data_IF_876320222016
#
_entry.id   IF_876320222016
#
_cell.length_a   1.000
_cell.length_b   1.000
_cell.length_c   1.000
_cell.angle_alpha   90.00
_cell.angle_beta   90.00
_cell.angle_gamma   90.00
#
_symmetry.space_group_name_H-M   'P 1'
#
loop_
_entity.id
_entity.type
_entity.pdbx_description
1 polymer ?
#
# COMPACT_ATOMS: atom_id res chain seq x y z
N UNK A 1 16.66 20.25 14.17
CA UNK A 1 16.65 20.19 15.32
C UNK A 1 17.84 19.74 16.15
N UNK A 2 18.42 20.73 17.14
CA UNK A 2 19.76 20.56 17.75
C UNK A 2 20.14 19.13 18.13
N UNK A 3 21.34 18.97 18.02
CA UNK A 3 21.86 17.36 18.46
C UNK A 3 21.22 17.33 19.77
N UNK A 4 21.91 18.28 20.87
CA UNK A 4 21.54 18.23 21.80
C UNK A 4 19.91 18.27 22.36
N UNK A 5 19.11 18.50 22.12
CA UNK A 5 17.64 18.45 22.03
C UNK A 5 17.38 16.97 21.55
N UNK A 6 17.88 16.19 20.67
CA UNK A 6 17.67 15.13 20.36
C UNK A 6 17.90 14.10 20.97
N UNK A 7 19.36 13.73 21.60
CA UNK A 7 20.02 13.12 22.65
C UNK A 7 18.67 13.45 23.89
N UNK A 8 18.53 14.82 24.79
CA UNK A 8 17.58 14.71 25.47
C UNK A 8 15.94 14.10 25.14
N UNK A 9 15.21 14.13 24.26
CA UNK A 9 14.42 13.27 23.75
C UNK A 9 14.44 11.81 23.85
N UNK A 10 15.81 11.49 23.35
CA UNK A 10 16.21 9.71 23.16
C UNK A 10 15.93 9.38 24.56
N UNK A 11 16.94 10.22 25.59
CA UNK A 11 17.12 9.79 26.39
C UNK A 11 15.76 9.85 27.67
N UNK A 12 14.79 10.51 27.44
CA UNK A 12 13.46 10.82 28.18
C UNK A 12 12.70 9.63 27.42
N UNK A 13 12.71 9.51 26.38
CA UNK A 13 11.86 8.42 25.94
C UNK A 13 12.36 6.63 26.13
N UNK A 14 13.36 6.45 25.93
CA UNK A 14 14.19 5.05 26.31
C UNK A 14 14.70 5.06 27.80
N UNK A 15 14.39 5.84 28.57
CA UNK A 15 15.58 5.52 30.10
C UNK A 15 16.69 5.53 30.91
N UNK A 16 17.68 5.63 28.98
CA UNK A 16 18.53 5.90 29.00
C UNK A 16 19.68 6.61 29.27
N UNK A 17 20.69 7.19 30.02
CA UNK A 17 21.58 8.49 30.39
C UNK A 17 21.87 9.03 28.90
N UNK A 18 22.18 10.20 28.92
CA UNK A 18 22.23 10.90 28.18
C UNK A 18 23.79 10.65 27.71
N UNK A 19 24.69 10.36 28.39
CA UNK A 19 26.13 10.04 28.05
C UNK A 19 25.99 8.44 27.19
N UNK A 20 24.89 7.49 27.43
CA UNK A 20 24.89 6.30 26.61
C UNK A 20 24.30 6.75 25.39
N UNK A 21 23.65 7.64 25.38
CA UNK A 21 22.45 7.85 24.34
C UNK A 21 23.87 8.99 23.21
N UNK A 22 24.81 9.84 24.09
CA UNK A 22 25.77 10.04 22.99
C UNK A 22 26.69 9.56 22.80
N UNK A 23 27.05 8.23 23.45
CA UNK A 23 28.04 7.06 23.26
C UNK A 23 27.64 6.19 21.61
N UNK A 24 26.56 5.88 21.98
CA UNK A 24 25.48 5.15 21.04
C UNK A 24 25.74 5.63 19.36
N UNK A 25 24.96 7.37 19.57
CA UNK A 25 24.81 8.19 18.03
C UNK A 25 26.23 7.97 18.06
N UNK A 26 27.75 8.68 18.72
CA UNK A 26 29.18 8.71 18.30
C UNK A 26 29.17 7.29 17.51
N UNK A 27 29.10 6.51 17.91
CA UNK A 27 28.97 5.04 17.26
C UNK A 27 28.80 4.81 16.22
N UNK A 28 27.35 5.39 16.06
CA UNK A 28 26.89 5.14 14.82
C UNK A 28 27.14 5.79 13.70
N UNK A 29 27.53 7.40 14.06
CA UNK A 29 28.10 8.33 12.90
C UNK A 29 29.27 8.18 12.90
N UNK A 30 30.31 7.00 13.44
CA UNK A 30 31.53 6.50 12.94
C UNK A 30 31.56 5.21 12.25
N UNK A 31 30.24 4.27 12.36
CA UNK A 31 30.51 2.93 11.94
C UNK A 31 29.91 3.63 10.61
N UNK A 32 28.61 4.23 10.29
CA UNK A 32 28.25 5.04 9.32
C UNK A 32 28.91 5.35 8.10
N UNK A 33 29.97 6.53 8.89
CA UNK A 33 31.17 7.02 7.99
C UNK A 33 32.14 6.08 7.77
N UNK A 34 32.66 4.90 8.52
CA UNK A 34 33.56 3.86 7.91
C UNK A 34 33.20 3.15 6.79
N UNK A 35 31.51 2.65 6.84
CA UNK A 35 30.87 2.21 5.79
C UNK A 35 30.54 2.83 4.49
N UNK A 36 29.92 3.92 4.53
CA UNK A 36 30.08 4.89 3.79
C UNK A 36 31.58 5.25 3.19
N UNK A 37 32.61 5.21 3.28
CA UNK A 37 33.64 5.18 2.80
C UNK A 37 34.65 4.19 2.16
N UNK A 38 33.81 2.70 2.57
CA UNK A 38 34.17 1.44 2.11
C UNK A 38 33.41 1.32 0.84
N UNK A 39 32.26 1.45 0.89
CA UNK A 39 31.36 1.67 -0.45
C UNK A 39 31.39 2.64 -1.29
N UNK A 40 31.95 3.99 -0.97
CA UNK A 40 32.34 4.82 -1.66
C UNK A 40 33.57 4.49 -3.01
N UNK A 41 34.44 3.79 -2.64
CA UNK A 41 35.32 3.47 -3.46
C UNK A 41 34.74 2.39 -4.87
N UNK A 42 33.85 1.80 -4.23
CA UNK A 42 33.01 0.64 -5.37
C UNK A 42 32.08 1.45 -5.83
N UNK A 43 31.53 2.65 -6.03
CA UNK A 43 29.97 3.18 -6.36
C UNK A 43 29.79 4.40 -6.31
N UNK A 44 31.48 5.13 -6.20
CA UNK A 44 31.55 6.66 -6.33
C UNK A 44 30.93 7.50 -7.54
N UNK A 45 30.75 6.65 -8.53
CA UNK A 45 29.82 7.69 -9.48
C UNK A 45 28.54 7.63 -9.13
N UNK A 46 27.63 6.63 -8.84
CA UNK A 46 26.58 6.70 -8.23
C UNK A 46 26.28 7.67 -7.40
N UNK A 47 26.78 7.83 -6.10
CA UNK A 47 26.83 8.57 -4.53
C UNK A 47 27.29 9.72 -5.63
N UNK A 48 27.79 10.29 -6.45
CA UNK A 48 28.41 11.48 -6.74
C UNK A 48 27.38 11.99 -7.37
N UNK A 49 26.29 11.59 -8.30
CA UNK A 49 25.06 11.17 -9.21
C UNK A 49 23.88 11.48 -7.83
N UNK A 50 23.58 10.98 -7.02
CA UNK A 50 22.94 10.99 -6.29
C UNK A 50 22.49 12.07 -4.86
N UNK A 51 24.53 13.00 -4.61
CA UNK A 51 24.37 14.03 -3.92
C UNK A 51 24.25 14.84 -4.94
N UNK A 52 24.77 15.09 -6.26
CA UNK A 52 24.53 16.13 -7.15
C UNK A 52 22.84 16.10 -7.36
N UNK A 53 22.29 15.37 -7.62
CA UNK A 53 20.71 15.01 -7.62
C UNK A 53 20.01 15.76 -6.24
N UNK A 54 20.38 15.83 -5.21
CA UNK A 54 20.22 16.30 -3.45
C UNK A 54 20.87 18.01 -4.03
N UNK A 55 21.58 18.25 -3.91
CA UNK A 55 22.11 19.84 -4.08
C UNK A 55 21.40 20.34 -4.81
N UNK A 56 21.05 19.83 -6.30
CA UNK A 56 20.36 20.64 -7.29
C UNK A 56 18.70 20.57 -6.62
N UNK A 57 18.36 19.69 -6.06
CA UNK A 57 17.09 19.91 -5.46
C UNK A 57 16.88 21.03 -3.99
N UNK A 58 18.02 21.34 -3.77
CA UNK A 58 17.95 22.07 -2.28
C UNK A 58 17.94 23.33 -2.54
N UNK A 59 18.95 23.78 -3.79
CA UNK A 59 18.78 25.38 -4.54
C UNK A 59 17.46 25.52 -5.35
N UNK A 60 16.39 24.60 -5.91
CA UNK A 60 15.65 25.12 -5.62
C UNK A 60 14.03 25.47 -5.09
N UNK A 61 14.66 25.29 -3.69
CA UNK A 61 13.60 25.28 -2.45
C UNK A 61 13.47 26.70 -2.10
N UNK A 62 14.87 27.12 -2.50
CA UNK A 62 14.65 28.69 -1.70
C UNK A 62 13.87 29.85 -2.39
N UNK A 63 13.54 29.75 -3.07
CA UNK A 63 12.28 30.83 -3.55
C UNK A 63 11.27 31.15 -2.93
N UNK A 64 11.46 32.37 -2.60
CA UNK A 64 10.00 33.17 -1.81
C UNK A 64 9.02 32.60 -0.63
N UNK A 65 9.67 33.68 0.18
CA UNK A 65 8.80 33.43 1.60
C UNK A 65 7.11 34.78 1.01
N UNK A 66 6.12 33.61 0.98
CA UNK A 66 5.14 33.96 1.43
C UNK A 66 4.22 33.30 2.93
N UNK A 67 4.48 34.73 3.77
CA UNK A 67 3.72 34.38 4.66
C UNK A 67 2.38 33.76 4.54
N UNK A 68 2.22 32.62 4.59
CA UNK A 68 0.62 32.13 4.03
C UNK A 68 0.76 31.20 4.52
N UNK A 69 -0.26 30.37 5.14
CA UNK A 69 -0.29 29.00 5.44
C UNK A 69 -0.55 28.09 4.56
N UNK A 70 0.72 27.07 4.70
CA UNK A 70 0.91 25.83 3.44
C UNK A 70 -0.73 25.53 2.83
N UNK A 71 -1.09 25.49 1.79
CA UNK A 71 -2.38 24.77 1.24
C UNK A 71 -1.80 23.93 0.60
N UNK A 72 -2.77 22.91 0.21
CA UNK A 72 -2.57 21.66 -0.75
C UNK A 72 -3.91 21.79 -1.63
N UNK A 73 -4.57 20.59 -2.71
CA UNK A 73 -5.48 20.42 -3.19
C UNK A 73 -6.02 19.01 -2.86
N UNK A 74 -7.02 19.11 -2.48
CA UNK A 74 -7.85 17.39 -2.15
C UNK A 74 -8.72 17.26 -3.96
N UNK A 75 -8.49 16.31 -4.63
CA UNK A 75 -8.59 15.39 -5.97
C UNK A 75 -9.48 14.23 -5.46
N UNK A 76 -10.25 14.23 -6.33
CA UNK A 76 -10.83 11.99 -6.23
C UNK A 76 -11.92 12.47 -7.77
N UNK A 77 -12.72 11.31 -7.16
CA UNK A 77 -13.70 11.22 -8.09
C UNK A 77 -14.81 10.37 -7.09
N UNK A 78 -16.28 11.02 -7.55
CA UNK A 78 -17.37 10.53 -7.08
C UNK A 78 -18.01 9.41 -8.34
N UNK A 79 -18.44 8.34 -7.69
CA UNK A 79 -19.10 6.89 -7.83
C UNK A 79 -20.13 6.92 -7.05
N UNK A 80 -20.96 5.95 -8.02
CA UNK A 80 -22.19 5.91 -7.49
C UNK A 80 -21.77 3.89 -6.83
N UNK A 81 -22.38 3.88 -5.32
CA UNK A 81 -21.32 3.09 -4.31
C UNK A 81 -21.88 1.26 -5.11
N UNK A 82 -22.27 1.41 -5.57
CA UNK A 82 -23.32 -0.02 -6.27
C UNK A 82 -22.63 -0.44 -7.39
N UNK A 83 -23.10 0.28 -9.02
CA UNK A 83 -22.83 0.42 -9.88
C UNK A 83 -21.08 0.54 -10.65
N UNK A 84 -20.61 1.35 -9.53
CA UNK A 84 -19.13 1.98 -9.55
C UNK A 84 -19.34 2.93 -10.67
N UNK A 85 -20.47 3.65 -10.92
CA UNK A 85 -20.49 4.49 -12.64
C UNK A 85 -20.01 5.71 -11.58
N UNK A 86 -19.83 6.73 -12.55
CA UNK A 86 -18.62 7.87 -12.05
C UNK A 86 -20.64 8.69 -12.23
N UNK A 87 -20.34 9.16 -11.21
CA UNK A 87 -21.44 10.75 -10.90
C UNK A 87 -20.97 12.34 -11.26
N UNK A 88 -21.28 12.50 -12.31
CA UNK A 88 -21.19 13.86 -12.86
C UNK A 88 -21.81 14.98 -11.81
N UNK A 89 -21.68 15.99 -11.85
CA UNK A 89 -22.45 17.33 -11.31
C UNK A 89 -22.74 17.23 -9.65
N UNK A 90 -22.02 16.06 -9.10
CA UNK A 90 -22.09 15.92 -7.58
C UNK A 90 -21.53 17.47 -6.84
N UNK A 91 -21.72 17.72 -6.11
CA UNK A 91 -21.62 18.79 -5.21
C UNK A 91 -20.61 18.07 -3.91
N UNK A 92 -19.26 18.56 -4.27
CA UNK A 92 -17.73 18.69 -2.94
C UNK A 92 -17.72 19.23 -2.59
N UNK A 93 -18.18 19.17 -1.12
CA UNK A 93 -17.56 20.64 -0.28
C UNK A 93 -16.55 20.08 1.06
N UNK A 94 -15.75 21.03 1.80
CA UNK A 94 -15.45 20.82 2.87
C UNK A 94 -16.43 21.69 4.18
N UNK A 95 -16.77 20.63 5.08
CA UNK A 95 -17.57 20.97 5.88
C UNK A 95 -17.11 21.91 6.78
N UNK A 96 -15.72 21.81 6.96
CA UNK A 96 -15.25 23.12 8.35
C UNK A 96 -15.54 24.77 7.72
N UNK A 97 -15.64 24.95 5.82
CA UNK A 97 -15.21 26.09 5.45
C UNK A 97 -16.53 26.63 4.43
N UNK A 98 -17.11 27.28 4.53
CA UNK A 98 -18.40 27.61 3.81
C UNK A 98 -17.86 28.42 2.35
N UNK A 99 -18.08 28.27 1.14
CA UNK A 99 -18.09 28.15 -0.02
C UNK A 99 -16.60 27.28 -0.49
N UNK A 100 -16.02 26.42 0.36
CA UNK A 100 -14.80 25.83 -0.08
C UNK A 100 -15.21 24.45 -0.61
N UNK A 101 -15.97 24.35 -1.91
CA UNK A 101 -16.24 23.49 -2.68
C UNK A 101 -16.12 23.52 -4.14
N UNK A 102 -16.79 22.41 -4.83
CA UNK A 102 -16.63 21.97 -6.45
C UNK A 102 -17.95 21.26 -6.54
N UNK A 103 -17.73 21.34 -8.08
CA UNK A 103 -18.56 20.11 -8.95
C UNK A 103 -17.94 19.00 -9.53
N UNK A 104 -18.20 17.70 -9.52
CA UNK A 104 -17.73 16.76 -10.43
C UNK A 104 -17.96 16.93 -12.03
N UNK A 105 -17.05 16.67 -12.62
CA UNK A 105 -16.92 16.48 -14.07
C UNK A 105 -17.88 15.66 -14.47
N UNK A 106 -17.85 15.31 -16.22
CA UNK A 106 -18.73 14.31 -16.75
C UNK A 106 -17.97 13.20 -16.12
N UNK A 107 -16.88 12.82 -15.51
CA UNK A 107 -16.40 11.55 -15.62
C UNK A 107 -16.08 11.39 -13.62
N UNK A 108 -16.69 12.53 -13.17
CA UNK A 108 -17.30 12.44 -12.03
C UNK A 108 -15.97 12.41 -10.89
N UNK A 109 -15.04 13.22 -11.56
CA UNK A 109 -14.04 14.18 -10.97
C UNK A 109 -13.79 15.19 -10.13
N UNK A 110 -13.84 15.26 -8.98
CA UNK A 110 -13.43 16.62 -8.39
C UNK A 110 -11.69 17.17 -7.71
N UNK A 111 -11.91 18.80 -8.24
CA UNK A 111 -10.42 18.97 -7.46
C UNK A 111 -10.89 20.22 -6.49
N UNK A 112 -10.64 20.55 -5.23
CA UNK A 112 -10.98 21.32 -4.39
C UNK A 112 -9.51 21.72 -4.20
N UNK A 113 -8.84 23.00 -4.53
CA UNK A 113 -7.59 23.71 -4.61
C UNK A 113 -7.68 24.45 -3.15
N UNK A 114 -6.55 24.81 -2.98
CA UNK A 114 -6.42 26.21 -1.78
C UNK A 114 -6.99 25.43 -0.48
N UNK A 115 -6.94 24.31 -0.01
CA UNK A 115 -7.13 23.59 1.50
C UNK A 115 -5.85 23.89 1.98
N UNK A 116 -6.50 24.61 3.38
CA UNK A 116 -5.30 24.76 3.85
C UNK A 116 -4.71 23.62 4.52
N UNK A 117 -3.36 23.14 5.18
CA UNK A 117 -3.08 21.97 5.68
C UNK A 117 -3.33 21.78 6.99
N UNK A 118 -3.78 20.53 7.58
CA UNK A 118 -4.35 20.12 8.57
C UNK A 118 -5.59 19.17 8.29
N UNK A 119 -6.66 18.94 9.38
CA UNK A 119 -7.49 17.59 9.41
C UNK A 119 -8.66 18.76 8.77
N UNK A 120 -9.31 17.63 8.01
CA UNK A 120 -11.02 18.61 6.85
C UNK A 120 -11.66 17.16 6.83
N UNK A 121 -12.69 17.57 6.87
CA UNK A 121 -14.21 16.83 6.40
C UNK A 121 -14.69 17.05 4.70
N UNK A 122 -14.73 16.61 4.51
CA UNK A 122 -15.27 16.11 2.97
C UNK A 122 -16.10 15.60 3.00
N UNK A 123 -17.15 16.29 2.18
CA UNK A 123 -18.63 16.18 2.25
C UNK A 123 -19.07 15.91 0.85
N UNK A 124 -19.89 15.11 -0.35
CA UNK A 124 -20.33 14.77 -1.58
C UNK A 124 -21.56 14.82 -1.20
N UNK A 125 -22.52 15.51 -2.01
CA UNK A 125 -23.62 14.81 -2.22
C UNK A 125 -24.37 15.09 -3.68
N UNK A 126 -25.23 14.46 -4.02
CA UNK A 126 -25.97 14.61 -5.27
C UNK A 126 -27.47 14.27 -5.62
N UNK A 127 -28.06 14.67 -6.29
CA UNK A 127 -30.03 14.39 -6.21
C UNK A 127 -30.06 12.65 -6.14
N UNK A 128 -30.89 12.49 -5.16
CA UNK A 128 -31.02 10.93 -5.16
C UNK A 128 -29.87 10.05 -4.70
N UNK A 129 -28.83 10.57 -3.82
CA UNK A 129 -28.02 9.75 -2.95
C UNK A 129 -28.43 10.38 -1.63
N UNK A 130 -28.17 10.04 -0.38
CA UNK A 130 -27.39 9.98 0.58
C UNK A 130 -25.88 10.67 0.71
N UNK A 131 -26.06 11.70 1.22
CA UNK A 131 -24.51 12.36 1.40
C UNK A 131 -23.48 11.53 2.37
N UNK A 132 -22.29 11.54 1.40
CA UNK A 132 -21.31 10.82 1.80
C UNK A 132 -20.39 11.80 2.54
N UNK A 133 -20.13 11.29 3.98
CA UNK A 133 -19.32 12.90 4.83
C UNK A 133 -18.24 11.58 4.86
N UNK A 134 -16.73 12.33 4.63
CA UNK A 134 -15.78 11.80 4.93
C UNK A 134 -14.74 12.67 5.94
N UNK A 135 -14.32 12.03 7.45
CA UNK A 135 -14.02 12.62 8.39
C UNK A 135 -12.61 12.56 8.35
N UNK A 136 -11.88 13.84 9.16
CA UNK A 136 -10.70 13.53 9.79
C UNK A 136 -9.68 13.33 8.32
N UNK A 137 -9.77 13.94 6.95
CA UNK A 137 -8.89 13.46 5.87
C UNK A 137 -7.59 14.63 5.98
N UNK A 138 -6.54 13.95 6.58
CA UNK A 138 -5.13 14.84 6.80
C UNK A 138 -4.59 15.23 5.25
N UNK A 139 -4.61 16.40 5.56
CA UNK A 139 -4.05 17.24 4.47
C UNK A 139 -2.82 17.21 4.50
N UNK A 140 -1.61 17.15 3.57
CA UNK A 140 -0.48 17.71 4.27
C UNK A 140 0.26 18.31 2.95
N UNK A 141 1.47 19.38 3.39
CA UNK A 141 2.01 20.31 2.24
C UNK A 141 2.58 19.34 1.26
N UNK A 142 2.59 18.24 1.72
CA UNK A 142 3.76 17.59 0.68
C UNK A 142 3.40 16.89 -0.65
N UNK A 143 1.98 16.49 -0.74
CA UNK A 143 1.24 15.84 -2.03
C UNK A 143 -0.14 15.94 -1.64
N UNK A 144 -0.97 16.12 -3.25
CA UNK A 144 -2.44 16.37 -3.02
C UNK A 144 -3.27 15.11 -2.35
N UNK A 145 -3.98 15.08 -2.03
CA UNK A 145 -4.82 14.31 -1.04
C UNK A 145 -5.96 13.63 -2.85
N UNK A 146 -6.25 11.68 -2.86
CA UNK A 146 -6.41 11.57 -4.22
C UNK A 146 -7.87 10.98 -3.00
N UNK A 147 -9.29 10.98 -2.98
CA UNK A 147 -10.72 10.98 -2.38
C UNK A 147 -11.28 9.97 -3.72
N UNK A 148 -11.69 8.75 -3.18
CA UNK A 148 -12.83 7.49 -4.17
C UNK A 148 -13.95 7.99 -2.95
N UNK A 149 -14.92 8.86 -3.70
CA UNK A 149 -16.22 8.67 -2.75
C UNK A 149 -17.72 8.35 -3.74
N UNK A 150 -17.62 6.86 -2.51
CA UNK A 150 -18.84 6.37 -3.13
C UNK A 150 -20.30 6.58 -2.28
N UNK A 151 -21.18 7.47 -3.53
CA UNK A 151 -22.58 7.65 -2.76
C UNK A 151 -23.51 6.36 -2.66
N UNK A 152 -24.32 6.12 -1.71
CA UNK A 152 -25.34 4.89 -1.92
C UNK A 152 -27.09 5.81 -2.20
N UNK A 153 -27.78 5.44 -2.98
CA UNK A 153 -28.59 5.98 -3.35
C UNK A 153 -29.80 5.71 -2.11
N UNK A 154 -30.35 6.87 -2.09
CA UNK A 154 -31.51 7.47 -1.02
C UNK A 154 -32.69 6.51 -1.45
N UNK A 155 -33.60 5.77 -0.75
CA UNK A 155 -34.75 5.85 -0.76
C UNK A 155 -35.73 6.68 -0.45
N UNK A 156 -36.07 7.84 -0.88
CA UNK A 156 -36.78 8.66 -0.43
C UNK A 156 -38.27 7.91 -0.15
N UNK A 157 -39.06 7.22 0.82
CA UNK A 157 -39.92 7.36 1.67
C UNK A 157 -40.29 9.21 2.02
N UNK A 158 -41.22 9.31 1.53
CA UNK A 158 -41.44 11.02 1.59
C UNK A 158 -41.46 11.14 3.63
N UNK A 159 -40.94 10.76 4.08
CA UNK A 159 -41.12 10.95 5.98
C UNK A 159 -39.95 11.50 6.22
N UNK A 160 -39.80 13.02 6.75
CA UNK A 160 -38.76 14.00 7.29
C UNK A 160 -37.43 13.00 7.33
N UNK A 161 -37.15 14.46 6.28
CA UNK A 161 -35.48 13.78 6.09
C UNK A 161 -34.71 14.34 7.50
N UNK A 162 -34.40 13.34 8.25
CA UNK A 162 -33.51 13.04 9.45
C UNK A 162 -32.10 12.78 9.02
N UNK A 163 -31.46 13.81 8.47
CA UNK A 163 -30.06 13.47 8.25
C UNK A 163 -29.35 13.26 9.44
N UNK A 164 -29.08 12.13 9.37
CA UNK A 164 -28.52 11.23 10.39
C UNK A 164 -27.04 10.94 9.27
N UNK A 165 -25.76 11.99 9.23
CA UNK A 165 -24.79 11.99 8.68
C UNK A 165 -23.91 10.39 9.53
N UNK A 166 -24.45 9.61 8.73
CA UNK A 166 -23.53 8.06 8.85
C UNK A 166 -22.53 8.24 7.71
N UNK A 167 -21.13 8.52 8.53
CA UNK A 167 -19.99 8.22 7.71
C UNK A 167 -19.51 6.66 8.37
N UNK A 168 -19.69 5.33 7.44
CA UNK A 168 -19.32 4.33 8.14
C UNK A 168 -18.07 4.05 7.82
N UNK A 169 -17.29 4.65 7.77
CA UNK A 169 -15.62 4.32 7.80
C UNK A 169 -15.46 2.30 8.01
N UNK A 170 -16.47 1.87 8.42
CA UNK A 170 -16.84 0.21 8.50
C UNK A 170 -17.11 -0.02 8.01
N UNK A 171 -18.16 0.30 6.68
CA UNK A 171 -18.79 -0.44 5.48
C UNK A 171 -17.92 -0.31 4.54
N UNK A 172 -17.66 -2.20 3.92
CA UNK A 172 -17.03 -2.46 2.82
C UNK A 172 -17.29 -1.43 1.87
N UNK A 173 -16.22 -1.08 0.79
CA UNK A 173 -16.33 -0.72 -0.73
C UNK A 173 -17.20 -1.79 -1.32
N UNK A 174 -17.24 -3.40 -0.87
CA UNK A 174 -17.95 -4.17 -1.65
C UNK A 174 -19.22 -4.24 -1.18
N UNK A 175 -20.46 -4.01 -1.92
CA UNK A 175 -22.24 -3.90 -1.42
C UNK A 175 -22.42 -5.67 -1.69
N UNK A 176 -21.89 -6.45 -1.57
CA UNK A 176 -22.70 -7.87 -1.79
C UNK A 176 -21.58 -8.90 -0.52
N UNK A 177 -21.01 -7.76 0.58
CA UNK A 177 -20.18 -8.20 1.58
C UNK A 177 -21.34 -7.56 2.76
N UNK A 178 -22.11 -8.92 3.31
CA UNK A 178 -23.04 -8.95 4.35
C UNK A 178 -22.47 -8.25 5.75
N UNK A 179 -21.73 -9.05 6.30
CA UNK A 179 -20.84 -9.07 7.51
C UNK A 179 -19.27 -9.66 7.29
N UNK A 180 -18.84 -9.21 8.38
CA UNK A 180 -17.12 -9.69 8.35
C UNK A 180 -16.19 -8.81 7.37
N UNK A 181 -16.65 -8.35 6.87
CA UNK A 181 -15.58 -7.21 6.06
C UNK A 181 -15.82 -5.52 6.17
N UNK A 182 -14.58 -4.88 5.90
CA UNK A 182 -14.76 -3.75 6.46
C UNK A 182 -13.80 -2.81 5.91
N UNK A 183 -13.88 -1.72 5.70
CA UNK A 183 -12.96 -1.41 3.89
C UNK A 183 -11.76 -0.58 5.03
N UNK A 184 -10.47 -0.91 4.30
CA UNK A 184 -9.46 -0.76 4.61
C UNK A 184 -8.89 0.62 4.13
N UNK A 185 -9.29 1.73 5.44
CA UNK A 185 -8.52 3.41 4.58
C UNK A 185 -6.92 3.32 4.48
N UNK A 186 -6.79 3.78 3.24
CA UNK A 186 -5.17 3.63 3.57
C UNK A 186 -4.46 4.95 3.91
N UNK A 187 -5.17 6.12 4.17
CA UNK A 187 -5.04 7.07 5.40
C UNK A 187 -4.71 6.73 6.88
N UNK A 188 -5.91 5.68 7.00
CA UNK A 188 -5.80 5.04 8.45
C UNK A 188 -4.51 4.24 8.63
N UNK A 189 -3.98 3.83 7.78
CA UNK A 189 -2.97 2.86 7.86
C UNK A 189 -1.67 3.52 7.99
N UNK A 190 -1.74 4.80 7.16
CA UNK A 190 -0.85 5.62 7.38
C UNK A 190 -0.73 6.63 9.07
N UNK A 191 -1.49 6.25 9.38
CA UNK A 191 -2.17 6.62 10.87
C UNK A 191 -1.71 5.72 11.81
N UNK A 192 -1.61 4.62 11.74
CA UNK A 192 -1.81 3.73 12.97
C UNK A 192 -0.04 3.49 13.35
N UNK A 193 -0.42 3.62 14.79
CA UNK A 193 0.96 3.48 15.20
C UNK A 193 1.53 1.83 15.23
N UNK A 194 2.76 2.24 15.40
CA UNK A 194 3.37 0.63 14.48
C UNK A 194 3.10 0.29 13.26
N UNK A 195 2.07 0.74 12.17
CA UNK A 195 2.21 0.53 11.03
C UNK A 195 2.97 -0.14 10.09
N UNK A 196 4.19 0.77 10.60
CA UNK A 196 5.15 1.38 9.02
C UNK A 196 4.50 1.53 7.68
N UNK A 197 3.41 2.45 7.49
CA UNK A 197 2.74 2.27 6.22
C UNK A 197 1.92 1.42 5.66
N UNK A 198 2.19 0.31 6.13
CA UNK A 198 2.05 -1.34 5.79
C UNK A 198 0.11 -1.06 6.18
N UNK A 199 -0.69 -1.90 5.12
CA UNK A 199 -2.17 -1.83 5.06
C UNK A 199 -2.35 -3.13 5.71
N UNK A 200 -1.53 -4.41 5.63
CA UNK A 200 -1.25 -5.78 6.47
C UNK A 200 -1.21 -4.94 7.77
N UNK A 201 -0.17 -4.66 8.43
CA UNK A 201 -0.68 -4.06 9.95
C UNK A 201 -2.02 -3.62 10.13
N UNK A 202 -2.76 -2.66 9.79
CA UNK A 202 -3.80 -1.68 9.86
C UNK A 202 -4.58 -3.02 10.23
N UNK A 203 -4.69 -4.32 9.73
CA UNK A 203 -5.75 -5.25 9.81
C UNK A 203 -5.91 -5.60 11.41
N UNK A 204 -4.39 -5.87 11.60
CA UNK A 204 -4.20 -6.23 13.04
C UNK A 204 -4.83 -5.88 14.38
N UNK A 205 -5.30 -4.67 13.91
CA UNK A 205 -6.83 -3.56 14.72
C UNK A 205 -8.08 -4.46 14.48
N UNK A 206 -8.34 -5.35 13.72
CA UNK A 206 -9.97 -5.91 13.72
C UNK A 206 -10.24 -6.94 14.16
N UNK A 207 -11.48 -6.95 14.62
CA UNK A 207 -11.65 -7.73 15.64
C UNK A 207 -11.85 -9.37 15.04
N UNK A 208 -11.45 -10.38 15.10
CA UNK A 208 -11.50 -11.65 15.00
C UNK A 208 -10.28 -11.92 14.52
N UNK A 209 -9.02 -10.65 14.39
CA UNK A 209 -7.79 -10.57 13.92
C UNK A 209 -6.55 -10.97 14.85
N UNK A 210 -5.72 -12.10 15.15
CA UNK A 210 -4.30 -11.74 15.50
C UNK A 210 -3.06 -11.76 15.30
N UNK A 211 -3.07 -10.78 15.43
CA UNK A 211 -1.69 -10.45 14.31
C UNK A 211 -0.51 -11.36 15.48
N UNK A 212 0.73 -11.69 14.04
CA UNK A 212 2.42 -12.05 14.58
C UNK A 212 2.63 -10.63 15.20
N UNK A 213 3.75 -10.97 16.69
CA UNK A 213 4.59 -9.56 17.06
C UNK A 213 5.79 -9.63 16.25
N UNK A 214 6.32 -10.32 15.82
CA UNK A 214 7.73 -9.77 14.63
C UNK A 214 7.41 -9.88 13.17
N UNK A 215 6.09 -10.13 12.98
CA UNK A 215 5.92 -10.15 11.47
C UNK A 215 4.83 -9.77 10.62
N UNK A 216 4.67 -10.00 9.82
CA UNK A 216 2.94 -9.84 8.92
C UNK A 216 2.37 -10.48 8.88
N UNK A 217 2.13 -11.47 9.86
CA UNK A 217 1.52 -13.14 10.04
C UNK A 217 -0.02 -12.46 10.32
N UNK A 218 -0.75 -12.75 10.08
CA UNK A 218 -2.06 -12.57 10.48
C UNK A 218 -2.76 -13.89 10.50
N UNK A 219 -3.10 -14.26 11.47
CA UNK A 219 -4.20 -15.11 11.77
C UNK A 219 -6.12 -14.63 11.88
N UNK A 220 -6.60 -14.93 11.56
CA UNK A 220 -8.51 -14.84 11.60
C UNK A 220 -8.50 -15.97 11.98
N UNK A 221 -9.46 -15.53 12.99
CA UNK A 221 -10.32 -17.19 13.98
C UNK A 221 -9.30 -18.46 13.86
N UNK A 222 -7.67 -17.99 14.18
CA UNK A 222 -7.10 -19.12 14.48
C UNK A 222 -6.43 -19.91 13.19
N UNK A 223 -6.44 -19.29 12.23
CA UNK A 223 -6.36 -19.62 10.97
C UNK A 223 -5.12 -19.11 10.56
N UNK A 224 -4.04 -20.17 10.05
CA UNK A 224 -2.72 -19.60 9.77
C UNK A 224 -2.38 -18.40 8.60
N UNK A 225 -1.83 -18.32 8.71
CA UNK A 225 -1.38 -16.98 7.94
C UNK A 225 -0.87 -17.08 6.56
N UNK A 226 -0.54 -18.50 5.92
CA UNK A 226 -0.64 -18.70 4.77
C UNK A 226 -1.60 -19.16 3.88
N UNK A 227 -2.90 -18.91 4.74
CA UNK A 227 -4.62 -19.31 4.23
C UNK A 227 -4.97 -18.08 4.24
N UNK A 228 -4.29 -16.61 3.80
CA UNK A 228 -4.75 -15.49 3.58
C UNK A 228 -4.90 -15.77 2.17
N UNK A 229 -6.04 -15.34 1.08
CA UNK A 229 -6.05 -14.97 0.25
C UNK A 229 -5.81 -13.34 0.20
N UNK A 230 -5.06 -13.08 -0.89
CA UNK A 230 -4.36 -11.74 -1.37
C UNK A 230 -5.23 -11.42 -3.05
N UNK A 231 -5.30 -10.08 -2.94
CA UNK A 231 -5.90 -10.16 -4.23
C UNK A 231 -5.98 -8.59 -4.62
N UNK A 232 -5.50 -8.34 -6.22
CA UNK A 232 -5.23 -7.10 -6.53
C UNK A 232 -5.62 -6.79 -8.20
N UNK A 233 -6.35 -5.98 -8.23
CA UNK A 233 -7.20 -5.47 -9.02
C UNK A 233 -8.60 -6.33 -9.97
N UNK A 234 -9.15 -6.87 -8.86
CA UNK A 234 -9.72 -8.40 -8.34
C UNK A 234 -8.96 -9.64 -9.15
N UNK A 235 -7.83 -9.32 -9.18
CA UNK A 235 -6.91 -11.04 -9.48
C UNK A 235 -6.37 -11.77 -7.91
N UNK A 236 -6.60 -12.81 -8.17
CA UNK A 236 -5.62 -13.53 -6.81
C UNK A 236 -4.32 -13.49 -7.32
N UNK A 237 -3.46 -13.23 -6.25
CA UNK A 237 -2.22 -13.02 -6.47
C UNK A 237 -1.50 -13.88 -5.01
N UNK A 238 -0.12 -14.16 -5.55
CA UNK A 238 1.14 -14.83 -4.25
C UNK A 238 0.70 -13.87 -3.46
N UNK A 239 1.30 -13.99 -2.24
CA UNK A 239 1.79 -13.36 -1.01
C UNK A 239 2.20 -12.34 -1.52
N UNK A 240 2.09 -11.37 -1.12
CA UNK A 240 2.92 -9.83 -1.07
C UNK A 240 3.85 -9.53 -0.23
N UNK A 241 3.77 -10.14 0.73
CA UNK A 241 4.83 -9.66 1.90
C UNK A 241 6.26 -10.30 1.48
N UNK A 242 7.50 -9.12 1.90
CA UNK A 242 8.75 -9.70 1.50
C UNK A 242 8.90 -10.55 2.61
N UNK A 243 10.09 -11.90 2.44
CA UNK A 243 9.97 -12.58 3.68
C UNK A 243 9.10 -14.10 3.60
N UNK A 244 7.91 -13.84 2.95
CA UNK A 244 6.60 -14.28 3.51
C UNK A 244 6.95 -16.16 3.57
N UNK A 245 7.84 -16.70 2.57
CA UNK A 245 8.07 -17.77 2.48
C UNK A 245 9.27 -18.11 3.15
N UNK A 246 10.35 -17.44 3.49
CA UNK A 246 11.60 -17.47 3.81
C UNK A 246 11.49 -18.27 5.31
N UNK A 247 10.92 -16.89 6.45
CA UNK A 247 11.37 -17.03 7.63
C UNK A 247 10.43 -17.18 8.19
N UNK A 248 8.87 -17.10 7.93
CA UNK A 248 7.51 -16.48 8.60
C UNK A 248 6.28 -17.50 8.41
N UNK A 249 6.39 -18.22 7.24
CA UNK A 249 5.22 -19.28 6.96
C UNK A 249 3.88 -18.90 6.36
N UNK A 250 4.11 -17.25 5.69
CA UNK A 250 3.20 -16.86 4.63
C UNK A 250 3.22 -15.51 5.51
N UNK A 251 3.40 -14.65 6.71
CA UNK A 251 3.70 -13.90 7.47
C UNK A 251 4.37 -12.72 6.34
N UNK A 252 5.72 -12.98 6.33
CA UNK A 252 6.76 -11.94 5.94
C UNK A 252 7.18 -10.61 7.16
N UNK A 253 7.49 -9.80 6.44
CA UNK A 253 8.43 -8.75 7.22
C UNK A 253 7.15 -7.50 6.96
N UNK A 254 7.27 -7.07 5.81
CA UNK A 254 6.56 -5.87 5.25
C UNK A 254 5.65 -6.06 3.81
N UNK A 255 4.77 -5.57 3.68
CA UNK A 255 3.93 -5.73 2.87
C UNK A 255 4.86 -4.77 1.08
N UNK A 256 4.63 -5.76 -0.24
CA UNK A 256 5.27 -4.76 -1.00
C UNK A 256 4.26 -3.95 -1.63
N UNK A 257 3.06 -4.15 -1.23
CA UNK A 257 2.30 -2.30 -1.82
C UNK A 257 2.21 -1.69 -0.65
N UNK A 258 2.77 -0.36 -1.29
CA UNK A 258 3.45 0.49 -0.65
C UNK A 258 1.87 1.46 -0.71
N UNK A 259 1.80 2.31 0.72
CA UNK A 259 0.20 2.76 0.54
C UNK A 259 0.69 4.54 -0.56
N UNK A 260 1.83 4.83 -0.49
CA UNK A 260 1.66 5.55 -1.81
C UNK A 260 1.02 5.30 -2.89
N UNK A 261 0.71 4.19 -3.47
CA UNK A 261 -0.14 3.62 -4.63
C UNK A 261 -1.39 2.80 -4.17
N UNK A 262 -1.74 2.87 -3.10
CA UNK A 262 -2.89 1.45 -2.82
C UNK A 262 -4.06 2.97 -3.07
N UNK A 263 -5.05 2.40 -3.43
CA UNK A 263 -6.61 2.91 -2.79
C UNK A 263 -7.08 2.47 -1.59
N UNK A 264 -8.50 3.10 -1.42
CA UNK A 264 -9.26 2.25 -0.47
C UNK A 264 -9.04 0.16 -0.98
N UNK A 265 -9.44 -0.49 -0.20
CA UNK A 265 -9.72 -1.46 -0.61
C UNK A 265 -10.54 -2.40 1.11
N UNK A 266 -10.53 -3.71 0.28
CA UNK A 266 -11.61 -4.29 1.74
C UNK A 266 -10.89 -5.51 2.13
N UNK A 267 -11.20 -5.48 3.70
CA UNK A 267 -10.65 -7.12 4.44
C UNK A 267 -11.79 -7.85 4.49
N UNK A 268 -12.05 -9.20 4.75
CA UNK A 268 -12.79 -9.68 4.91
C UNK A 268 -11.93 -10.84 5.77
N UNK A 269 -12.75 -11.03 7.30
CA UNK A 269 -12.35 -12.29 8.04
C UNK A 269 -13.57 -13.22 7.96
N UNK A 270 -14.53 -13.08 7.22
CA UNK A 270 -15.31 -14.16 6.38
C UNK A 270 -16.52 -13.89 5.95
N UNK A 271 -17.81 -14.33 5.71
CA UNK A 271 -18.79 -14.34 5.51
C UNK A 271 -18.19 -13.87 3.72
N UNK A 272 -17.39 -14.15 2.99
CA UNK A 272 -17.02 -13.88 1.33
C UNK A 272 -18.20 -14.28 0.28
N UNK A 273 -18.56 -13.24 0.36
CA UNK A 273 -19.65 -12.82 -1.51
C UNK A 273 -18.88 -14.15 -2.50
N UNK A 274 -19.65 -14.41 -3.25
CA UNK A 274 -19.49 -15.81 -4.20
C UNK A 274 -18.55 -15.38 -4.91
N UNK A 275 -18.01 -14.25 -5.19
CA UNK A 275 -16.65 -14.14 -6.01
C UNK A 275 -15.19 -14.04 -5.74
N UNK A 276 -15.29 -14.56 -4.45
CA UNK A 276 -13.85 -15.02 -3.76
C UNK A 276 -14.47 -16.71 -3.40
N UNK A 277 -13.91 -17.22 -5.13
CA UNK A 277 -13.70 -18.29 -4.31
C UNK A 277 -12.18 -18.70 -3.64
N UNK A 278 -11.98 -20.35 -3.54
CA UNK A 278 -10.51 -20.67 -2.49
C UNK A 278 -10.41 -19.85 -1.15
N UNK A 279 -11.34 -18.94 -0.42
CA UNK A 279 -11.02 -17.98 -0.07
C UNK A 279 -11.45 -18.85 1.41
N UNK A 280 -10.20 -19.55 2.61
CA UNK A 280 -10.64 -20.40 3.60
C UNK A 280 -10.48 -19.57 4.80
N UNK A 281 -9.58 -18.19 4.81
CA UNK A 281 -8.92 -17.76 6.46
C UNK A 281 -9.84 -16.67 5.85
N UNK A 282 -9.14 -15.41 5.22
CA UNK A 282 -9.79 -14.16 5.21
C UNK A 282 -9.05 -13.43 3.53
N UNK A 283 -9.22 -12.56 3.37
CA UNK A 283 -9.03 -11.74 2.09
C UNK A 283 -8.61 -10.40 2.51
N UNK A 284 -7.89 -10.19 1.41
CA UNK A 284 -7.34 -8.84 0.94
C UNK A 284 -7.75 -8.40 -0.27
N UNK A 285 -8.69 -7.39 -0.53
CA UNK A 285 -9.11 -7.03 -1.77
C UNK A 285 -8.57 -5.66 -2.22
N UNK A 286 -7.49 -5.74 -2.42
CA UNK A 286 -6.70 -4.40 -2.78
C UNK A 286 -6.71 -3.47 -4.26
N UNK A 287 -6.98 -2.62 -3.98
CA UNK A 287 -6.78 -1.51 -5.32
C UNK A 287 -5.96 -0.68 -5.53
N UNK A 288 -5.32 -0.52 -6.87
CA UNK A 288 -4.03 0.55 -7.05
C UNK A 288 -5.26 1.93 -7.43
N UNK A 289 -4.69 2.67 -7.12
CA UNK A 289 -5.07 3.96 -6.89
C UNK A 289 -4.95 4.51 -8.13
N UNK A 290 -5.71 5.20 -8.94
CA UNK A 290 -5.27 6.43 -10.29
C UNK A 290 -4.47 7.15 -9.85
N UNK A 291 -3.04 7.90 -11.04
CA UNK A 291 -2.11 8.64 -11.00
C UNK A 291 -2.65 10.22 -11.32
N UNK A 292 -2.25 11.16 -10.91
CA UNK A 292 -2.49 12.28 -10.82
C UNK A 292 -2.62 12.55 -12.74
N UNK A 293 -4.01 12.80 -13.03
CA UNK A 293 -3.96 13.37 -14.56
C UNK A 293 -3.71 14.65 -15.01
N UNK A 294 -3.23 15.42 -13.73
CA UNK A 294 -3.35 17.04 -14.27
C UNK A 294 -1.81 17.41 -14.09
N UNK A 295 -1.24 16.97 -12.70
CA UNK A 295 0.37 17.43 -12.41
C UNK A 295 1.38 16.07 -12.02
N UNK A 296 2.88 16.14 -12.52
CA UNK A 296 3.46 15.04 -11.72
C UNK A 296 3.68 15.69 -10.22
N UNK A 297 3.55 14.48 -9.61
CA UNK A 297 3.62 14.60 -8.31
C UNK A 297 5.21 13.20 -8.20
N UNK A 298 6.44 13.75 -7.28
CA UNK A 298 7.26 12.80 -6.89
C UNK A 298 7.24 12.91 -5.23
N UNK A 299 7.39 11.44 -5.02
CA UNK A 299 7.63 11.43 -3.39
C UNK A 299 8.61 10.55 -3.35
N UNK A 300 10.21 10.91 -2.10
CA UNK A 300 11.08 10.15 -2.21
C UNK A 300 11.68 10.26 -0.44
N UNK A 301 11.12 8.95 0.01
CA UNK A 301 11.59 8.85 1.59
C UNK A 301 12.93 7.71 1.50
N UNK A 302 13.21 8.23 2.73
CA UNK A 302 14.65 8.07 3.55
C UNK A 302 14.38 7.47 4.83
N UNK A 303 14.50 6.12 5.24
CA UNK A 303 14.11 5.23 6.31
C UNK A 303 15.75 4.72 6.83
N UNK A 304 15.37 3.67 7.78
CA UNK A 304 16.28 2.55 8.33
C UNK A 304 15.57 1.53 7.56
N UNK A 305 14.68 1.25 7.11
CA UNK A 305 14.02 0.22 6.44
C UNK A 305 14.67 0.55 5.00
N UNK A 306 15.02 1.57 4.44
CA UNK A 306 15.07 1.64 3.06
C UNK A 306 14.56 3.30 2.26
N UNK A 307 14.76 2.83 0.86
CA UNK A 307 14.86 4.69 -0.16
C UNK A 307 13.28 3.70 -0.56
N UNK A 308 12.37 4.98 -0.61
CA UNK A 308 10.99 4.71 -1.62
C UNK A 308 11.26 6.00 -2.40
N UNK A 309 10.69 5.63 -3.45
CA UNK A 309 10.57 6.68 -4.83
C UNK A 309 9.01 6.39 -5.46
N UNK A 310 8.10 7.03 -5.00
CA UNK A 310 6.92 6.95 -6.00
C UNK A 310 6.86 8.64 -6.74
N UNK A 311 6.12 8.22 -7.39
CA UNK A 311 5.91 8.79 -9.35
C UNK A 311 4.53 9.02 -9.84
N UNK A 312 3.58 10.00 -9.87
CA UNK A 312 2.42 9.82 -10.38
C UNK A 312 2.15 11.43 -11.37
N UNK A 313 1.65 10.88 -12.68
CA UNK A 313 1.41 12.10 -13.51
C UNK A 313 0.61 11.84 -14.58
N UNK A 314 0.60 12.82 -15.42
CA UNK A 314 -0.45 12.72 -16.95
C UNK A 314 0.94 12.13 -17.98
N UNK A 315 0.22 11.13 -18.53
CA UNK A 315 0.59 10.05 -19.71
C UNK A 315 -0.03 11.24 -20.70
N UNK A 316 -0.95 11.79 -20.67
CA UNK A 316 -1.52 12.52 -21.58
C UNK A 316 -2.93 13.33 -21.10
N UNK A 317 -2.31 14.97 -21.13
CA UNK A 317 -3.57 15.96 -20.79
C UNK A 317 -4.97 15.50 -21.26
N UNK A 318 -4.34 15.37 -23.06
CA UNK A 318 -5.95 15.93 -23.12
C UNK A 318 -6.68 14.36 -23.58
N UNK A 319 -6.15 13.08 -23.39
CA UNK A 319 -6.86 11.80 -23.18
C UNK A 319 -7.16 11.81 -21.41
N UNK A 320 -6.53 12.54 -20.65
CA UNK A 320 -6.81 12.31 -19.28
C UNK A 320 -6.00 11.30 -18.34
N UNK A 321 -5.16 10.07 -19.38
CA UNK A 321 -4.75 9.40 -18.87
C UNK A 321 -3.01 9.63 -18.16
N UNK A 322 -3.21 8.83 -17.01
CA UNK A 322 -2.53 9.12 -16.16
C UNK A 322 -1.63 7.63 -15.38
N UNK A 323 -0.46 7.90 -14.94
CA UNK A 323 0.56 6.84 -14.62
C UNK A 323 0.77 7.19 -12.83
N UNK A 324 1.21 6.15 -12.13
CA UNK A 324 1.92 5.76 -10.85
C UNK A 324 2.38 4.55 -10.83
N UNK A 325 4.23 4.62 -10.23
CA UNK A 325 4.83 3.98 -9.71
C UNK A 325 5.38 4.16 -8.38
N UNK A 326 5.91 3.17 -8.05
CA UNK A 326 6.72 3.02 -6.48
C UNK A 326 7.96 1.96 -6.30
N UNK A 327 8.50 2.64 -6.22
CA UNK A 327 9.69 1.58 -6.30
C UNK A 327 10.54 1.52 -4.89
N UNK A 328 11.03 0.64 -4.08
CA UNK A 328 11.15 0.96 -2.84
C UNK A 328 12.39 -0.83 -3.19
N UNK A 329 13.59 0.07 -2.72
CA UNK A 329 14.88 -0.81 -2.52
C UNK A 329 15.39 -0.39 -0.82
N UNK A 330 15.78 -1.93 -0.13
CA UNK A 330 16.42 -1.82 1.05
C UNK A 330 17.98 -1.49 1.77
N UNK A 331 17.69 -0.98 2.60
CA UNK A 331 19.25 -0.19 2.91
C UNK A 331 19.56 -1.30 4.04
N UNK A 332 18.88 -2.54 4.55
CA UNK A 332 19.29 -3.46 5.47
C UNK A 332 20.98 -3.78 5.29
N UNK A 333 21.08 -4.31 3.89
CA UNK A 333 22.07 -5.01 4.07
C UNK A 333 23.46 -3.84 4.65
N UNK A 334 23.74 -2.63 4.10
CA UNK A 334 24.03 -1.85 4.59
C UNK A 334 24.72 -1.42 6.03
N UNK A 335 23.90 -1.92 7.07
CA UNK A 335 23.71 -2.17 8.65
C UNK A 335 24.80 -3.12 8.98
N UNK A 336 25.07 -4.05 8.35
CA UNK A 336 26.33 -5.04 8.09
C UNK A 336 25.65 -5.89 9.49
N UNK A 337 24.74 -6.13 9.75
CA UNK A 337 24.28 -6.62 11.31
C UNK A 337 25.11 -8.51 11.48
N UNK A 338 25.93 -8.37 12.31
CA UNK A 338 26.03 -10.06 12.47
C UNK A 338 24.96 -10.78 12.66
N UNK A 339 25.14 -11.77 11.94
CA UNK A 339 24.34 -13.43 11.75
C UNK A 339 23.51 -13.50 10.27
N UNK A 340 23.68 -12.15 9.35
CA UNK A 340 23.15 -12.48 8.27
C UNK A 340 22.64 -11.25 7.69
N UNK A 341 22.03 -11.08 6.64
CA UNK A 341 21.21 -9.77 5.48
C UNK A 341 19.88 -10.22 5.39
N UNK A 342 19.01 -8.85 5.45
CA UNK A 342 17.80 -9.12 4.70
C UNK A 342 17.95 -8.10 3.31
N UNK A 343 18.03 -8.10 2.29
CA UNK A 343 17.99 -7.81 1.35
C UNK A 343 16.55 -7.63 0.46
N UNK A 344 15.95 -6.45 0.42
CA UNK A 344 14.41 -6.56 -0.76
C UNK A 344 14.49 -5.58 -1.35
N UNK A 345 13.70 -5.36 -2.69
CA UNK A 345 12.91 -4.52 -3.40
C UNK A 345 11.57 -4.79 -3.38
N UNK A 346 10.96 -4.02 -4.17
CA UNK A 346 9.75 -3.85 -4.94
C UNK A 346 9.26 -2.53 -5.71
N UNK A 347 8.81 -3.03 -6.79
CA UNK A 347 7.96 -2.14 -8.01
C UNK A 347 6.37 -1.95 -7.84
N UNK A 348 5.87 -0.84 -8.02
CA UNK A 348 4.48 -1.47 -7.99
C UNK A 348 3.83 0.07 -9.45
N UNK A 349 3.47 -0.45 -9.84
CA UNK A 349 2.83 -0.09 -11.32
C UNK A 349 1.43 0.10 -11.71
N UNK A 350 0.65 1.62 -12.23
CA UNK A 350 -0.39 1.22 -12.74
C UNK A 350 -0.63 2.60 -13.81
N UNK A 351 -0.92 2.18 -15.09
CA UNK A 351 -1.10 3.15 -16.18
C UNK A 351 -2.63 3.15 -16.28
N UNK A 352 -3.64 4.04 -16.54
CA UNK A 352 -4.86 4.39 -16.97
C UNK A 352 -4.92 5.35 -17.60
N UNK A 353 -6.04 4.53 -18.87
CA UNK A 353 -6.24 4.98 -20.20
C UNK A 353 -8.02 5.28 -20.54
N UNK A 354 -8.80 6.39 -19.93
CA UNK A 354 -9.69 6.55 -19.54
C UNK A 354 -10.12 6.83 -21.15
N UNK A 355 -11.16 6.82 -22.21
CA UNK A 355 -11.40 6.68 -23.52
C UNK A 355 -13.12 7.33 -22.95
N UNK A 356 -13.34 7.83 -24.56
CA UNK A 356 -14.40 8.71 -24.04
C UNK A 356 -15.62 7.77 -24.59
N UNK A 357 -15.65 6.52 -25.41
CA UNK A 357 -16.88 5.98 -25.76
C UNK A 357 -16.34 3.83 -25.60
N UNK A 358 -15.04 3.91 -25.43
CA UNK A 358 -14.76 2.25 -25.51
C UNK A 358 -14.15 1.80 -23.90
N UNK A 359 -14.80 2.31 -22.78
CA UNK A 359 -14.68 2.72 -21.51
C UNK A 359 -13.16 2.98 -21.07
N UNK A 360 -12.70 2.55 -19.87
CA UNK A 360 -11.05 2.32 -19.27
C UNK A 360 -10.90 1.28 -19.02
N UNK A 361 -9.43 1.26 -19.96
CA UNK A 361 -8.12 0.51 -19.89
C UNK A 361 -7.61 1.09 -19.06
N UNK A 362 -6.61 -0.32 -17.97
CA UNK A 362 -5.80 -0.11 -17.35
C UNK A 362 -4.74 -1.32 -17.15
N UNK A 363 -3.57 -0.61 -17.31
CA UNK A 363 -2.26 -1.59 -17.01
C UNK A 363 -1.79 -1.48 -15.94
N UNK A 364 -1.62 -3.13 -14.65
CA UNK A 364 -0.87 -2.69 -13.99
C UNK A 364 0.11 -3.81 -13.60
N UNK A 365 0.55 -3.74 -12.39
CA UNK A 365 1.84 -4.55 -12.17
C UNK A 365 2.06 -4.27 -10.51
N UNK A 366 2.83 -5.30 -10.06
CA UNK A 366 3.67 -5.22 -8.92
C UNK A 366 4.60 -6.98 -8.74
N UNK A 367 5.71 -6.33 -7.94
CA UNK A 367 7.04 -7.59 -7.97
C UNK A 367 7.42 -6.82 -6.85
N UNK A 368 8.24 -8.18 -6.14
CA UNK A 368 9.70 -8.03 -4.92
C UNK A 368 10.62 -8.94 -5.73
N UNK A 369 11.66 -9.28 -4.79
CA UNK A 369 12.48 -9.80 -5.28
C UNK A 369 13.34 -9.49 -3.42
N UNK A 370 13.42 -10.84 -3.00
CA UNK A 370 13.95 -10.51 -1.60
C UNK A 370 15.26 -11.66 -1.95
N UNK A 371 16.42 -11.06 -0.60
CA UNK A 371 17.16 -12.34 -0.48
C UNK A 371 17.45 -12.05 0.82
N UNK A 372 17.59 -13.11 1.51
CA UNK A 372 18.07 -13.66 2.94
C UNK A 372 19.23 -14.63 3.03
N UNK A 373 19.77 -14.02 3.51
CA UNK A 373 21.68 -15.23 4.18
C UNK A 373 21.42 -15.00 5.84
N UNK A 374 21.40 -16.23 6.33
CA UNK A 374 21.99 -16.35 7.58
C UNK A 374 23.23 -16.84 7.72
N UNK A 375 24.29 -16.74 8.76
CA UNK A 375 25.83 -17.64 8.94
C UNK A 375 25.49 -17.70 10.06
N UNK A 376 26.45 -19.05 9.87
CA UNK A 376 26.32 -19.51 11.38
C UNK A 376 27.16 -19.19 12.57
N UNK A 377 26.98 -19.14 13.79
CA UNK A 377 27.74 -18.78 14.75
C UNK A 377 29.48 -19.90 14.86
N UNK A 378 30.33 -18.51 14.36
CA UNK A 378 31.71 -19.71 14.38
C UNK A 378 32.07 -20.13 15.75
N UNK A 379 31.80 -19.66 17.02
CA UNK A 379 32.49 -20.26 18.46
C UNK A 379 31.17 -21.29 18.38
N UNK A 380 31.51 -22.20 18.28
CA UNK A 380 31.00 -23.44 18.62
C UNK A 380 30.73 -23.88 20.27
N UNK A 381 31.23 -23.05 21.10
CA UNK A 381 31.02 -22.93 22.53
C UNK A 381 29.68 -22.50 22.50
N UNK A 382 29.24 -20.86 21.82
CA UNK A 382 28.16 -20.44 21.80
C UNK A 382 26.62 -21.15 20.79
N UNK A 383 27.32 -22.36 20.95
CA UNK A 383 25.58 -23.04 20.14
C UNK A 383 25.04 -23.68 21.05
N UNK A 384 23.69 -22.97 21.02
CA UNK A 384 22.85 -23.30 22.12
C UNK A 384 21.41 -23.67 21.27
N UNK A 385 21.21 -23.92 19.91
CA UNK A 385 20.10 -24.49 19.56
C UNK A 385 20.74 -24.40 17.93
N UNK A 386 19.86 -25.19 16.90
CA UNK A 386 20.32 -25.30 15.66
C UNK A 386 20.27 -24.40 14.86
N UNK A 387 19.87 -23.28 14.60
CA UNK A 387 20.27 -22.26 14.26
C UNK A 387 21.53 -21.49 14.42
N UNK A 388 22.23 -21.90 15.10
CA UNK A 388 23.44 -21.37 15.21
C UNK A 388 24.65 -22.00 14.35
N UNK A 389 24.09 -23.16 14.08
CA UNK A 389 24.88 -24.12 13.07
C UNK A 389 24.84 -24.26 11.86
N UNK A 390 23.32 -23.35 11.80
CA UNK A 390 22.67 -23.34 10.21
C UNK A 390 23.14 -21.98 9.44
N UNK A 391 23.90 -22.45 8.10
CA UNK A 391 24.23 -21.30 7.49
C UNK A 391 22.77 -21.15 6.30
N UNK A 392 21.94 -20.63 5.86
CA UNK A 392 21.14 -20.47 4.95
C UNK A 392 21.33 -19.20 3.71
N UNK A 393 20.94 -19.17 2.66
CA UNK A 393 20.80 -18.96 1.27
C UNK A 393 19.58 -18.41 0.75
N UNK A 394 18.45 -17.76 1.10
CA UNK A 394 17.36 -18.30 0.18
C UNK A 394 16.80 -16.69 -0.70
N UNK A 395 16.08 -16.66 -1.54
CA UNK A 395 15.35 -15.74 -2.64
C UNK A 395 14.55 -16.13 -3.01
N UNK A 396 13.37 -15.13 -2.45
CA UNK A 396 12.13 -15.29 -3.13
C UNK A 396 11.35 -14.28 -3.81
N UNK A 397 10.68 -14.31 -5.28
CA UNK A 397 10.48 -13.92 -5.92
C UNK A 397 8.79 -13.43 -6.80
N UNK A 398 7.92 -12.75 -6.36
CA UNK A 398 7.14 -12.40 -6.91
C UNK A 398 6.54 -11.44 -7.65
N UNK A 399 6.13 -11.89 -8.91
CA UNK A 399 5.42 -10.80 -9.46
C UNK A 399 4.03 -10.86 -9.85
N UNK A 400 3.18 -10.26 -10.03
CA UNK A 400 1.98 -10.24 -11.07
C UNK A 400 1.46 -8.66 -11.78
N UNK A 401 0.78 -9.30 -12.94
CA UNK A 401 0.43 -7.89 -13.52
C UNK A 401 -0.61 -8.29 -14.24
N UNK A 402 -0.77 -7.58 -15.06
CA UNK A 402 -2.27 -7.58 -16.25
C UNK A 402 -3.04 -6.23 -16.70
N UNK A 403 -3.51 -6.75 -17.60
CA UNK A 403 -4.38 -5.98 -18.23
C UNK A 403 -5.98 -5.55 -18.17
N UNK A 404 -6.93 -4.83 -17.33
CA UNK A 404 -8.10 -4.55 -17.10
C UNK A 404 -8.76 -3.51 -18.36
N UNK A 405 -9.88 -4.22 -18.71
CA UNK A 405 -10.95 -3.11 -19.29
C UNK A 405 -12.37 -2.96 -18.39
N UNK A 406 -12.99 -1.80 -18.37
CA UNK A 406 -13.91 -1.95 -17.57
C UNK A 406 -14.93 -0.64 -19.00
N UNK A 407 -15.91 -1.12 -19.23
CA UNK A 407 -17.23 -0.73 -19.79
C UNK A 407 -18.30 -0.70 -19.31
N UNK A 408 -18.74 0.43 -19.41
CA UNK A 408 -20.35 0.91 -18.99
C UNK A 408 -20.72 1.29 -19.84
N UNK A 409 -22.24 0.23 -20.00
CA UNK A 409 -23.40 0.05 -20.73
C UNK A 409 -24.14 0.98 -21.06
N UNK A 410 -24.24 1.54 -19.21
CA UNK A 410 -25.18 2.71 -19.10
C UNK A 410 -24.60 2.66 -17.20
N UNK A 411 -25.76 3.96 -16.77
CA UNK A 411 -25.44 3.77 -15.47
C UNK A 411 -25.63 2.93 -14.30
N UNK A 412 -26.59 1.72 -14.95
CA UNK A 412 -26.94 0.50 -14.18
C UNK A 412 -25.97 -0.72 -14.35
N UNK A 413 -25.51 -0.46 -15.58
CA UNK A 413 -24.95 -1.84 -15.94
C UNK A 413 -22.99 -1.84 -16.49
N UNK A 414 -22.55 -2.45 -15.79
CA UNK A 414 -21.02 -2.45 -16.27
C UNK A 414 -20.38 -3.62 -16.82
N UNK A 415 -19.47 -3.85 -17.35
CA UNK A 415 -18.32 -5.10 -17.42
C UNK A 415 -16.83 -4.93 -17.37
N UNK A 416 -16.35 -5.64 -16.33
CA UNK A 416 -15.01 -5.62 -16.33
C UNK A 416 -14.32 -6.69 -16.46
N UNK A 417 -13.78 -6.49 -17.68
CA UNK A 417 -12.51 -8.00 -17.74
C UNK A 417 -10.68 -7.79 -17.41
N UNK A 418 -10.33 -8.53 -16.49
CA UNK A 418 -8.96 -8.98 -16.48
C UNK A 418 -8.38 -9.47 -16.90
N UNK A 419 -7.20 -9.93 -17.68
CA UNK A 419 -5.79 -10.65 -18.41
C UNK A 419 -5.04 -10.46 -17.52
N UNK A 420 -4.32 -11.61 -16.66
CA UNK A 420 -3.22 -11.28 -15.94
C UNK A 420 -2.66 -12.44 -15.56
N UNK A 421 -1.09 -12.66 -15.17
CA UNK A 421 -0.45 -13.28 -14.82
C UNK A 421 0.38 -13.09 -13.93
N UNK A 422 0.42 -14.13 -12.83
CA UNK A 422 1.51 -14.27 -11.65
C UNK A 422 2.02 -15.56 -11.83
N UNK A 423 3.78 -15.15 -11.15
CA UNK A 423 4.83 -15.69 -11.15
C UNK A 423 5.10 -15.75 -9.38
N UNK A 424 5.59 -16.89 -8.50
CA UNK A 424 6.61 -16.67 -7.38
C UNK A 424 7.37 -17.83 -7.57
N UNK A 425 8.80 -17.46 -6.95
CA UNK A 425 9.48 -18.29 -6.84
C UNK A 425 10.30 -18.20 -5.64
N UNK A 426 10.68 -19.54 -4.67
CA UNK A 426 11.05 -19.62 -3.63
C UNK A 426 12.26 -20.63 -3.86
N UNK A 427 13.59 -20.01 -4.07
CA UNK A 427 14.61 -20.83 -4.04
C UNK A 427 15.60 -20.70 -3.05
N UNK A 428 16.19 -21.85 -2.70
CA UNK A 428 16.80 -21.43 -1.16
C UNK A 428 17.56 -23.08 -0.63
N UNK A 429 18.45 -22.66 0.57
CA UNK A 429 18.89 -23.99 1.11
C UNK A 429 19.52 -24.12 2.14
N UNK A 430 19.95 -24.35 3.23
CA UNK A 430 20.17 -24.24 4.05
C UNK A 430 21.06 -25.52 4.61
N UNK A 431 22.62 -25.16 5.29
CA UNK A 431 23.89 -26.46 5.28
C UNK A 431 23.88 -26.29 7.26
N UNK A 432 23.87 -27.36 7.71
CA UNK A 432 24.36 -27.27 8.90
C UNK A 432 25.54 -27.67 9.03
N UNK A 433 26.56 -27.19 9.93
CA UNK A 433 27.66 -27.48 10.48
C UNK A 433 27.64 -28.15 11.65
N UNK A 434 28.90 -29.25 11.89
CA UNK A 434 28.97 -30.05 12.94
C UNK A 434 30.04 -29.02 14.35
N UNK A 435 30.41 -29.89 15.36
CA UNK A 435 31.13 -29.54 15.78
C UNK A 435 32.88 -29.20 15.42
N UNK A 436 33.38 -30.09 14.79
CA UNK A 436 33.82 -30.49 13.95
C UNK A 436 34.60 -29.38 12.41
N UNK A 437 33.12 -28.49 12.19
CA UNK A 437 33.23 -27.63 11.38
C UNK A 437 32.86 -28.45 9.72
N UNK A 438 32.48 -29.45 9.83
CA UNK A 438 32.03 -30.11 8.67
C UNK A 438 30.18 -29.52 8.66
N UNK A 439 30.44 -29.82 6.70
CA UNK A 439 29.28 -29.27 6.22
C UNK A 439 28.46 -30.28 5.89
N UNK A 440 26.81 -30.06 6.01
CA UNK A 440 26.22 -30.91 5.48
C UNK A 440 24.63 -30.22 4.97
N UNK A 441 24.84 -30.58 3.34
CA UNK A 441 23.18 -30.15 3.44
C UNK A 441 21.97 -30.81 3.89
N UNK A 442 21.24 -29.53 4.07
CA UNK A 442 20.09 -29.93 5.40
C UNK A 442 18.71 -29.34 4.44
N UNK A 443 18.99 -28.91 3.64
CA UNK A 443 17.68 -28.17 3.20
C UNK A 443 18.06 -27.80 1.68
N UNK A 444 17.22 -28.40 0.50
CA UNK A 444 17.67 -27.25 -0.92
C UNK A 444 16.13 -27.60 -1.42
N UNK A 445 15.52 -26.13 -2.06
CA UNK A 445 14.10 -25.49 -2.29
C UNK A 445 14.37 -24.94 -3.32
N UNK A 446 13.59 -25.59 -4.34
CA UNK A 446 13.34 -24.84 -5.87
C UNK A 446 11.99 -24.51 -5.96
N UNK A 447 10.84 -23.91 -5.70
CA UNK A 447 9.90 -23.84 -5.95
C UNK A 447 9.41 -22.89 -6.87
N UNK A 448 8.27 -23.47 -8.26
CA UNK A 448 7.87 -22.50 -9.07
C UNK A 448 6.66 -22.36 -9.12
N UNK A 449 5.66 -21.58 -9.52
CA UNK A 449 4.42 -21.17 -9.81
C UNK A 449 3.97 -20.05 -11.02
N UNK A 450 3.13 -20.19 -11.81
CA UNK A 450 3.34 -19.35 -12.64
C UNK A 450 1.23 -19.69 -12.87
N UNK A 451 0.88 -18.84 -12.84
CA UNK A 451 -0.81 -18.63 -13.40
C UNK A 451 -1.33 -17.63 -14.66
N UNK A 452 -2.06 -18.21 -15.26
CA UNK A 452 -2.60 -17.37 -16.02
C UNK A 452 -4.13 -17.18 -16.01
N UNK A 453 -4.70 -15.46 -15.65
CA UNK A 453 -5.86 -15.66 -15.23
C UNK A 453 -7.00 -14.68 -16.29
N UNK A 454 -7.93 -15.60 -16.27
CA UNK A 454 -8.71 -14.32 -17.26
C UNK A 454 -9.87 -14.40 -16.29
N UNK A 455 -10.26 -12.94 -15.59
CA UNK A 455 -11.41 -12.74 -15.05
C UNK A 455 -12.24 -11.53 -15.56
N UNK A 456 -13.69 -12.17 -15.79
CA UNK A 456 -14.84 -11.09 -16.26
C UNK A 456 -15.86 -11.14 -14.99
N UNK A 457 -16.35 -9.70 -14.69
CA UNK A 457 -17.39 -9.07 -14.02
C UNK A 457 -18.70 -8.66 -14.58
N UNK A 458 -19.94 -9.03 -14.60
CA UNK A 458 -20.55 -8.29 -15.59
C UNK A 458 -21.23 -7.98 -14.04
N UNK A 459 -21.28 -6.50 -13.87
CA UNK A 459 -22.40 -5.85 -12.70
C UNK A 459 -23.38 -5.27 -12.95
N UNK A 460 -24.60 -5.34 -12.45
CA UNK A 460 -26.09 -4.80 -12.91
C UNK A 460 -26.90 -4.72 -11.64
N UNK A 461 -27.51 -3.33 -11.48
CA UNK A 461 -28.70 -3.12 -11.10
C UNK A 461 -29.63 -2.87 -11.13
N UNK A 462 -30.52 -4.39 -10.76
CA UNK A 462 -31.81 -4.21 -10.88
C UNK A 462 -32.83 -2.98 -9.51
N UNK A 463 -33.27 -2.24 -10.14
CA UNK A 463 -34.48 -1.81 -9.32
C UNK A 463 -33.14 -0.99 -8.02
N UNK A 464 -34.67 -0.41 -7.26
CA UNK A 464 -33.56 0.03 -6.05
C UNK A 464 -32.83 -0.97 -5.08
N UNK A 465 -33.34 -1.82 -4.89
CA UNK A 465 -32.62 -3.12 -4.07
C UNK A 465 -32.38 -4.33 -4.43
N UNK A 466 -32.28 -4.60 -5.88
CA UNK A 466 -31.84 -5.77 -6.43
C UNK A 466 -30.57 -5.88 -7.10
N UNK A 467 -29.48 -6.18 -6.47
CA UNK A 467 -28.33 -6.27 -7.37
C UNK A 467 -28.21 -7.55 -8.00
N UNK A 468 -27.51 -8.45 -9.48
CA UNK A 468 -26.87 -9.08 -10.04
C UNK A 468 -25.39 -8.88 -10.67
N UNK A 469 -24.19 -10.21 -9.76
CA UNK A 469 -23.46 -9.99 -10.07
C UNK A 469 -22.57 -11.35 -10.62
N UNK A 470 -22.27 -11.44 -12.05
CA UNK A 470 -21.95 -12.61 -12.70
C UNK A 470 -20.55 -12.16 -12.58
N UNK A 471 -19.89 -13.29 -11.97
CA UNK A 471 -18.09 -13.39 -12.31
C UNK A 471 -18.21 -14.66 -12.89
N UNK A 472 -16.92 -14.82 -13.91
CA UNK A 472 -16.39 -15.66 -14.48
C UNK A 472 -15.33 -15.61 -14.35
N UNK A 473 -14.43 -16.81 -13.85
CA UNK A 473 -13.22 -16.91 -13.18
C UNK A 473 -12.88 -17.92 -14.20
N UNK A 474 -11.59 -17.60 -14.59
CA UNK A 474 -10.90 -19.13 -15.40
C UNK A 474 -9.66 -18.90 -15.09
N UNK A 475 -9.21 -20.09 -14.30
CA UNK A 475 -7.62 -19.73 -13.84
C UNK A 475 -6.55 -21.40 -14.73
#
# INVERSE_FOLDING_TARGET
MNKTRLLEKISIQSGVSLDECGTVLKTFEKVLSEELSRKMYRYGGWILLLTALFVSVTVFSQTTGRKGRPMQTIRGIVIDGDSKFPIPYATVKLSEKEGAGTITDSLGRFSIPQVPVGRHTVEAAFMGYEPGIFREILVTSAKEIYLEIPLKESVNELNEVVIRARTNKEEAMNKMATTGARMLSVEEASRYAGGFDDPARLVSAFAGVAPSVSSNGISIHGNAPHLLQWRLEDVEIPNPNHFADIATLGGGILSSLSSQVLGNSDFFTGAFPAEYGNAVSGVFDMKLRNGNNQKNENTIQVGIMGIDVASEGPLSKKHKASYIFNYRYSTTGLLNLEGGTMDYQDLNLKLNFPTRKAGTFSVWGTSLIDKFTSDFEKNTEKWDYWGDRSESRDKQYMAAGGVSHRYFFNNDASLKTTIAATYSQLDGGATLFNHSMESTPYMDLDSKYTNLIFTTTFNRKFFLRIYNRLLLNIL
#
